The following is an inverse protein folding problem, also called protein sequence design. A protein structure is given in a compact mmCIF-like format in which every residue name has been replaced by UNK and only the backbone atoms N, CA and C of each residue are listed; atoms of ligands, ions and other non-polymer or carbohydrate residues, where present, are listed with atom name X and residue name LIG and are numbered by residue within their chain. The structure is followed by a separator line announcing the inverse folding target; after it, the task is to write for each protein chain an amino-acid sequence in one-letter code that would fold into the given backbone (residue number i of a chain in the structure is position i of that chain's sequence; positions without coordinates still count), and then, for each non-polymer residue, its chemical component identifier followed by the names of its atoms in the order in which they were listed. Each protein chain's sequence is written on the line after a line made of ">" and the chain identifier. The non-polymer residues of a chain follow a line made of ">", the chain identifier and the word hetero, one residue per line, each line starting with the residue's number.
data_IF_912106442208
#
_entry.id   IF_912106442208
#
_cell.length_a   1.000
_cell.length_b   1.000
_cell.length_c   1.000
_cell.angle_alpha   90.00
_cell.angle_beta   90.00
_cell.angle_gamma   90.00
#
_symmetry.space_group_name_H-M   'P 1'
#
loop_
_entity.id
_entity.type
_entity.pdbx_description
1 polymer ?
#
# COMPACT_ATOMS: atom_id res chain seq x y z
N UNK A 1 -4.40 -4.67 -7.71
CA UNK A 1 -6.01 -4.58 -7.12
C UNK A 1 -6.14 -4.09 -5.61
N UNK A 2 -6.42 -3.18 -6.10
CA UNK A 2 -5.92 -2.33 -4.55
C UNK A 2 -6.40 -0.68 -4.91
N UNK A 3 -8.01 -0.63 -5.63
CA UNK A 3 -8.97 0.60 -5.85
C UNK A 3 -9.73 0.93 -4.49
N UNK A 4 -10.36 1.89 -4.28
CA UNK A 4 -11.17 2.38 -3.30
C UNK A 4 -12.75 1.61 -2.58
N UNK A 5 -13.12 0.75 -3.72
CA UNK A 5 -13.83 -0.39 -3.61
C UNK A 5 -13.23 -1.50 -2.96
N UNK A 6 -11.91 -1.86 -3.49
CA UNK A 6 -11.77 -3.26 -2.65
C UNK A 6 -10.82 -2.77 -1.30
N UNK A 7 -10.65 -1.46 -1.28
CA UNK A 7 -9.32 -1.27 0.27
C UNK A 7 -11.56 -1.15 0.86
N UNK A 8 -12.23 -0.23 0.22
CA UNK A 8 -13.70 -0.44 1.46
C UNK A 8 -13.94 -1.67 2.40
N UNK A 9 -13.85 -2.62 0.98
CA UNK A 9 -14.44 -4.13 0.96
C UNK A 9 -13.50 -5.04 2.03
N UNK A 10 -12.21 -4.94 2.30
CA UNK A 10 -11.41 -5.54 2.72
C UNK A 10 -10.39 -6.36 1.90
N UNK A 11 -11.03 -6.09 0.79
CA UNK A 11 -10.27 -7.39 -0.70
C UNK A 11 -9.54 -6.84 -1.14
N UNK A 12 -8.63 -5.92 -1.28
CA UNK A 12 -6.90 -5.44 -1.45
C UNK A 12 -5.84 -6.41 -1.53
N UNK A 13 -5.44 -6.59 -2.51
CA UNK A 13 -4.39 -7.63 -2.90
C UNK A 13 -3.45 -7.32 -3.72
N UNK A 14 -2.07 -7.95 -3.61
CA UNK A 14 -1.43 -7.69 -4.85
C UNK A 14 -0.84 -9.76 -5.40
N UNK A 15 -0.65 -9.44 -7.09
CA UNK A 15 -0.12 -10.92 -7.16
C UNK A 15 1.13 -10.92 -7.31
N UNK A 16 1.93 -11.68 -6.93
CA UNK A 16 3.49 -11.78 -6.79
C UNK A 16 3.84 -12.84 -8.11
N UNK A 17 3.89 -12.27 -9.04
CA UNK A 17 4.25 -12.95 -10.37
C UNK A 17 5.11 -12.78 -11.30
N UNK A 18 6.09 -11.89 -10.70
CA UNK A 18 7.48 -11.50 -10.80
C UNK A 18 8.36 -11.35 -10.13
N UNK A 19 9.95 -10.96 -10.29
CA UNK A 19 11.18 -10.81 -9.82
C UNK A 19 11.81 -9.90 -10.30
N UNK A 20 12.20 -9.16 -9.45
CA UNK A 20 13.03 -8.20 -9.83
C UNK A 20 14.84 -8.44 -9.19
N UNK A 21 15.99 -9.00 -10.22
CA UNK A 21 16.66 -9.43 -9.95
C UNK A 21 17.99 -9.22 -10.39
N UNK A 22 19.83 -8.92 -10.01
CA UNK A 22 20.47 -9.02 -11.07
C UNK A 22 21.18 -10.45 -11.35
N UNK A 23 21.40 -10.63 -12.68
CA UNK A 23 21.85 -11.74 -13.33
C UNK A 23 23.04 -11.08 -14.14
N UNK A 24 24.17 -12.15 -14.22
CA UNK A 24 24.95 -12.27 -14.76
C UNK A 24 24.95 -11.89 -16.82
N UNK A 25 25.71 -11.10 -17.00
CA UNK A 25 25.57 -11.10 -18.98
C UNK A 25 25.67 -11.86 -19.38
N UNK A 26 26.52 -12.71 -19.34
CA UNK A 26 27.02 -14.05 -19.65
C UNK A 26 26.21 -15.00 -19.43
N UNK A 27 25.31 -15.50 -18.12
CA UNK A 27 24.05 -16.29 -17.90
C UNK A 27 22.80 -15.63 -18.92
N UNK A 28 22.81 -14.35 -19.02
CA UNK A 28 22.05 -13.96 -20.19
C UNK A 28 21.88 -14.73 -21.19
N UNK A 29 22.88 -14.59 -21.63
CA UNK A 29 23.51 -14.77 -22.66
C UNK A 29 23.22 -16.55 -23.10
N UNK A 30 23.69 -16.87 -22.33
CA UNK A 30 23.92 -18.66 -21.82
C UNK A 30 22.44 -19.68 -21.60
N UNK A 31 21.56 -19.07 -21.13
CA UNK A 31 20.40 -19.46 -20.69
C UNK A 31 19.33 -19.15 -21.56
N UNK A 32 19.35 -18.16 -22.61
CA UNK A 32 18.41 -17.31 -23.14
C UNK A 32 17.30 -16.78 -22.68
N UNK A 33 16.71 -16.33 -22.84
CA UNK A 33 15.44 -15.11 -22.90
C UNK A 33 14.15 -15.87 -21.91
N UNK A 34 14.21 -16.73 -21.60
CA UNK A 34 13.11 -17.95 -21.76
C UNK A 34 12.39 -17.89 -20.17
N UNK A 35 12.76 -16.85 -19.09
CA UNK A 35 12.34 -16.57 -17.93
C UNK A 35 12.55 -14.86 -17.86
N UNK A 36 13.27 -14.33 -18.69
CA UNK A 36 13.45 -13.08 -18.89
C UNK A 36 12.02 -11.94 -19.38
N UNK A 37 11.49 -11.65 -18.85
CA UNK A 37 10.51 -10.55 -19.14
C UNK A 37 10.72 -9.05 -19.64
N UNK A 38 11.84 -8.68 -18.93
CA UNK A 38 12.34 -7.24 -19.73
C UNK A 38 13.97 -7.61 -18.90
N UNK A 39 14.83 -6.81 -19.54
CA UNK A 39 16.45 -6.52 -19.48
C UNK A 39 16.48 -4.85 -19.13
N UNK A 40 16.39 -4.16 -17.89
CA UNK A 40 16.17 -2.54 -17.67
C UNK A 40 17.61 -2.11 -18.52
N UNK A 41 17.74 -0.59 -18.87
CA UNK A 41 18.69 -0.39 -19.69
C UNK A 41 19.58 0.09 -18.59
N UNK A 42 21.04 -0.06 -18.81
CA UNK A 42 22.46 0.22 -17.99
C UNK A 42 22.44 1.76 -17.77
N UNK A 43 22.93 2.04 -16.62
CA UNK A 43 22.77 3.80 -16.28
C UNK A 43 24.60 4.13 -16.98
N UNK A 44 24.46 5.30 -17.66
CA UNK A 44 25.41 5.75 -18.14
C UNK A 44 27.00 5.62 -17.92
N UNK A 45 27.98 5.05 -18.30
CA UNK A 45 29.11 4.67 -17.58
C UNK A 45 29.34 3.28 -16.76
N UNK A 46 28.34 2.70 -16.16
CA UNK A 46 28.45 1.47 -15.61
C UNK A 46 29.15 0.54 -16.10
N UNK A 47 30.37 -0.21 -15.67
CA UNK A 47 31.19 -1.40 -16.09
C UNK A 47 30.67 -2.36 -15.51
N UNK A 48 29.31 -2.44 -14.62
CA UNK A 48 29.13 -3.97 -14.02
C UNK A 48 28.41 -4.73 -14.99
N UNK A 49 29.00 -6.08 -14.86
CA UNK A 49 29.04 -7.34 -15.31
C UNK A 49 27.76 -7.84 -15.29
N UNK A 50 26.87 -7.50 -14.34
CA UNK A 50 25.52 -7.66 -14.45
C UNK A 50 24.02 -6.78 -14.42
N UNK A 51 23.25 -7.17 -15.36
CA UNK A 51 22.22 -7.04 -15.69
C UNK A 51 21.02 -6.62 -14.70
N UNK A 52 20.63 -5.62 -14.44
CA UNK A 52 18.82 -5.79 -13.78
C UNK A 52 17.87 -6.24 -14.53
N UNK A 53 16.87 -7.30 -14.26
CA UNK A 53 16.18 -7.86 -14.93
C UNK A 53 15.09 -7.99 -14.48
N UNK A 54 14.24 -8.07 -14.88
CA UNK A 54 12.75 -8.73 -14.41
C UNK A 54 12.43 -9.96 -15.08
N UNK A 55 12.33 -10.92 -14.12
CA UNK A 55 11.56 -12.58 -14.79
C UNK A 55 10.60 -12.89 -14.21
N UNK A 56 10.55 -14.22 -14.45
CA UNK A 56 9.85 -15.74 -13.93
C UNK A 56 10.06 -15.36 -12.47
N UNK A 57 9.09 -15.83 -11.53
CA UNK A 57 9.84 -16.71 -10.13
C UNK A 57 10.39 -17.77 -10.70
N UNK A 58 11.31 -18.50 -9.44
CA UNK A 58 11.99 -19.60 -10.02
C UNK A 58 11.00 -20.85 -9.62
N UNK A 59 9.93 -20.92 -9.15
CA UNK A 59 8.80 -21.71 -8.61
C UNK A 59 7.26 -21.08 -9.12
N UNK A 60 6.82 -21.97 -9.27
CA UNK A 60 5.65 -22.03 -9.53
C UNK A 60 4.53 -21.48 -8.20
N UNK A 61 5.14 -22.32 -6.96
CA UNK A 61 4.87 -21.87 -5.62
C UNK A 61 5.07 -20.49 -5.24
N UNK A 62 6.15 -19.90 -5.89
CA UNK A 62 6.20 -18.64 -5.46
C UNK A 62 5.15 -17.41 -6.12
N UNK A 63 4.59 -18.02 -7.51
CA UNK A 63 3.18 -17.08 -7.80
C UNK A 63 2.33 -17.11 -6.94
N UNK A 64 1.85 -16.20 -6.17
CA UNK A 64 0.34 -15.97 -5.22
C UNK A 64 -0.20 -14.66 -5.37
N UNK A 65 -0.87 -14.91 -4.41
CA UNK A 65 -1.90 -14.01 -4.34
C UNK A 65 -1.75 -13.58 -2.65
N UNK A 66 -1.40 -11.91 -2.44
CA UNK A 66 -0.89 -11.85 -1.15
C UNK A 66 -2.22 -10.47 -0.52
N UNK A 67 -3.19 -10.95 0.35
CA UNK A 67 -4.04 -9.86 0.78
C UNK A 67 -3.27 -8.84 1.67
N UNK A 68 -3.58 -7.74 1.80
CA UNK A 68 -3.07 -6.40 2.49
C UNK A 68 -3.88 -6.26 3.11
N UNK A 69 -3.26 -5.85 4.47
CA UNK A 69 -4.40 -4.93 5.55
C UNK A 69 -4.88 -3.39 4.82
N UNK A 70 -5.57 -3.33 5.18
CA UNK A 70 -6.42 -1.96 4.83
C UNK A 70 -5.73 -0.86 4.95
N UNK A 71 -4.49 -0.65 5.70
CA UNK A 71 -4.15 0.63 6.36
C UNK A 71 -2.61 0.16 4.88
N UNK A 72 -2.36 -0.62 4.97
CA UNK A 72 -1.12 -0.81 3.73
C UNK A 72 -1.74 -0.40 2.59
N UNK A 73 -3.23 -1.03 2.07
CA UNK A 73 -3.48 -0.49 0.30
C UNK A 73 -4.00 0.92 0.54
N UNK A 74 -4.14 1.46 1.89
CA UNK A 74 -4.42 2.68 1.04
C UNK A 74 -2.88 3.66 1.66
N UNK A 75 -1.71 3.56 2.04
CA UNK A 75 -0.96 3.91 2.15
C UNK A 75 0.05 3.63 0.35
N UNK A 76 -0.39 2.49 -0.23
CA UNK A 76 0.16 2.06 -2.06
C UNK A 76 -0.98 3.07 -2.66
N UNK A 77 -1.82 3.28 -2.12
CA UNK A 77 -3.07 4.70 -2.85
C UNK A 77 -2.29 5.62 -3.03
N UNK A 78 -1.81 5.90 -2.09
CA UNK A 78 -1.19 7.58 -1.90
C UNK A 78 0.23 7.59 -2.72
N UNK A 79 0.89 6.54 -2.12
CA UNK A 79 2.02 6.66 -2.79
C UNK A 79 1.82 6.30 -4.28
N UNK A 80 0.62 5.88 -4.95
CA UNK A 80 0.97 5.83 -6.44
C UNK A 80 0.53 7.62 -6.66
N UNK A 81 -0.22 7.86 -6.45
CA UNK A 81 -1.12 9.43 -6.45
C UNK A 81 0.58 10.14 -6.31
N UNK A 82 1.16 9.91 -5.19
CA UNK A 82 2.42 11.31 -5.54
C UNK A 82 3.66 10.43 -6.33
N UNK A 83 3.56 9.80 -7.06
CA UNK A 83 4.41 8.81 -7.92
C UNK A 83 3.83 9.55 -9.73
N UNK A 84 2.53 9.63 -9.36
CA UNK A 84 1.63 10.03 -11.04
C UNK A 84 2.04 11.60 -11.27
N UNK A 85 1.90 12.01 -9.76
CA UNK A 85 2.17 13.66 -9.95
C UNK A 85 4.20 13.99 -9.85
N UNK A 86 4.84 13.35 -9.93
CA UNK A 86 5.93 13.50 -10.14
C UNK A 86 5.98 13.00 -11.66
N UNK A 87 5.16 11.92 -11.83
CA UNK A 87 5.55 11.76 -13.37
C UNK A 87 4.97 12.82 -13.76
N UNK A 88 3.85 13.71 -13.82
CA UNK A 88 3.47 14.80 -14.65
C UNK A 88 4.33 15.50 -14.34
N UNK A 89 5.13 16.28 -13.27
CA UNK A 89 6.46 17.03 -13.09
C UNK A 89 7.19 16.72 -13.66
N UNK A 90 7.88 16.37 -13.80
CA UNK A 90 9.01 15.20 -14.59
C UNK A 90 9.29 15.04 -16.05
N UNK A 91 7.74 14.55 -16.67
CA UNK A 91 7.52 14.85 -17.80
C UNK A 91 8.37 13.96 -18.56
N UNK A 92 9.20 14.11 -19.73
CA UNK A 92 10.13 13.26 -20.16
C UNK A 92 11.11 12.50 -19.42
N UNK A 93 11.35 13.16 -18.80
CA UNK A 93 12.77 13.02 -18.08
C UNK A 93 12.54 11.87 -16.89
N UNK A 94 11.24 11.51 -16.91
CA UNK A 94 10.42 10.23 -16.00
C UNK A 94 10.20 9.02 -16.96
N UNK A 95 11.22 8.17 -16.59
CA UNK A 95 11.21 6.83 -17.23
C UNK A 95 9.97 5.87 -16.75
N UNK A 96 9.02 5.84 -16.86
CA UNK A 96 7.68 4.93 -16.65
C UNK A 96 7.89 3.22 -17.07
N UNK A 97 7.97 2.43 -15.68
CA UNK A 97 8.60 1.05 -15.70
C UNK A 97 7.44 0.66 -15.32
N UNK A 98 6.30 1.02 -14.80
CA UNK A 98 4.97 0.61 -14.18
C UNK A 98 5.87 0.41 -13.04
N UNK A 99 6.41 0.51 -12.14
CA UNK A 99 6.82 0.06 -11.09
C UNK A 99 6.18 0.49 -9.30
N UNK A 100 5.70 -0.24 -8.79
CA UNK A 100 5.12 0.09 -7.45
C UNK A 100 6.33 1.19 -6.14
N UNK A 101 7.52 0.62 -6.26
CA UNK A 101 8.83 1.16 -6.14
C UNK A 101 9.86 1.49 -6.89
N UNK A 102 9.75 2.82 -7.03
CA UNK A 102 10.55 3.22 -8.45
C UNK A 102 11.20 4.73 -7.74
N UNK A 103 12.66 5.03 -8.20
CA UNK A 103 13.21 6.27 -7.56
C UNK A 103 12.91 6.96 -8.40
N UNK A 104 13.08 8.35 -8.38
CA UNK A 104 12.34 9.81 -8.49
C UNK A 104 12.66 9.74 -10.24
N UNK A 105 13.40 9.16 -11.30
CA UNK A 105 13.54 9.23 -12.12
C UNK A 105 12.86 7.70 -12.80
N UNK A 106 11.65 7.25 -11.86
CA UNK A 106 10.81 6.07 -12.37
C UNK A 106 12.24 4.50 -12.44
N UNK A 107 13.16 5.03 -12.11
CA UNK A 107 14.11 3.61 -12.45
C UNK A 107 13.62 2.53 -10.98
N UNK A 108 14.24 1.29 -10.96
CA UNK A 108 13.64 0.38 -9.97
C UNK A 108 14.51 0.35 -9.15
N UNK A 109 14.06 0.58 -7.69
CA UNK A 109 14.51 0.79 -6.04
C UNK A 109 15.11 -0.66 -6.49
N UNK A 110 16.37 -1.02 -6.48
CA UNK A 110 17.06 -2.10 -5.84
C UNK A 110 17.19 -2.66 -4.97
N UNK A 111 17.70 -3.94 -4.27
CA UNK A 111 17.83 -4.13 -2.84
C UNK A 111 18.92 -3.65 -2.01
N UNK A 112 19.87 -2.52 -2.75
CA UNK A 112 20.89 -1.93 -1.50
C UNK A 112 19.61 -0.50 -1.76
N UNK A 113 19.42 -0.23 -2.17
CA UNK A 113 18.54 0.92 -2.42
C UNK A 113 17.99 0.57 -0.70
N UNK A 114 16.71 -0.31 -0.89
CA UNK A 114 16.08 -0.42 -0.30
C UNK A 114 16.89 -0.66 1.11
N UNK A 115 17.88 -1.50 1.27
CA UNK A 115 18.42 -1.95 2.05
C UNK A 115 19.10 -0.53 2.87
N UNK A 116 19.67 -0.15 2.11
CA UNK A 116 20.59 1.54 2.69
C UNK A 116 19.51 2.13 3.56
N UNK A 117 18.37 2.41 3.09
CA UNK A 117 17.16 3.40 3.56
C UNK A 117 16.77 2.87 4.97
N UNK A 118 16.42 1.06 4.81
CA UNK A 118 16.23 0.47 6.43
C UNK A 118 17.69 0.76 7.37
N UNK A 119 18.47 0.98 6.85
CA UNK A 119 19.41 1.29 7.61
C UNK A 119 19.14 2.28 8.32
N UNK A 120 19.49 3.31 7.64
CA UNK A 120 18.74 4.55 7.93
C UNK A 120 17.87 4.66 9.15
N UNK A 121 16.51 3.98 8.60
CA UNK A 121 15.51 3.89 9.61
C UNK A 121 15.91 3.67 10.78
N UNK A 122 16.55 2.04 10.81
CA UNK A 122 16.85 1.85 11.98
C UNK A 122 17.80 2.70 12.74
N UNK A 123 18.76 3.50 12.18
CA UNK A 123 19.58 4.28 12.87
C UNK A 123 18.37 5.64 13.83
N UNK A 124 17.64 5.70 12.93
CA UNK A 124 16.98 6.77 13.47
C UNK A 124 16.22 6.87 14.46
N UNK A 125 15.56 5.76 14.47
CA UNK A 125 14.74 4.94 15.33
C UNK A 125 15.43 4.37 16.14
N UNK A 126 16.11 4.19 16.71
CA UNK A 126 17.03 3.13 17.57
C UNK A 126 17.02 2.67 17.14
N UNK A 127 16.24 1.27 16.87
CA UNK A 127 15.94 0.01 16.70
C UNK A 127 17.49 -1.18 16.94
N UNK A 128 17.08 -1.99 17.29
CA UNK A 128 18.05 -3.44 17.77
C UNK A 128 18.26 -3.34 16.41
N UNK A 129 19.75 -4.08 16.16
CA UNK A 129 20.46 -4.88 14.86
C UNK A 129 19.59 -6.10 14.25
N UNK A 130 18.38 -5.60 13.84
CA UNK A 130 17.86 -6.50 12.67
C UNK A 130 18.12 -6.46 11.25
N UNK A 131 17.73 -7.12 10.65
CA UNK A 131 18.43 -6.88 8.95
C UNK A 131 16.72 -6.91 8.34
N UNK A 132 16.80 -6.73 6.95
CA UNK A 132 15.16 -6.41 6.38
C UNK A 132 14.64 -7.68 6.22
N UNK A 133 15.13 -8.83 6.51
CA UNK A 133 14.70 -10.05 5.92
C UNK A 133 14.47 -10.36 7.47
N UNK A 134 14.82 -9.96 8.21
CA UNK A 134 14.02 -10.21 9.56
C UNK A 134 12.39 -10.19 9.89
N UNK A 135 12.33 -9.24 8.86
CA UNK A 135 10.67 -8.78 9.18
C UNK A 135 9.55 -9.16 8.34
N UNK A 136 10.34 -10.33 7.67
CA UNK A 136 9.39 -11.51 7.58
C UNK A 136 9.44 -12.43 7.91
N UNK A 137 10.11 -12.81 8.88
CA UNK A 137 9.90 -13.54 10.26
C UNK A 137 9.57 -13.20 11.15
N UNK A 138 9.29 -11.89 11.64
CA UNK A 138 8.60 -11.09 12.40
C UNK A 138 6.95 -11.69 12.23
N UNK A 139 6.63 -11.00 10.74
CA UNK A 139 5.66 -10.75 10.13
C UNK A 139 4.62 -12.54 10.22
N UNK A 140 5.66 -13.69 10.23
CA UNK A 140 5.23 -15.20 10.08
C UNK A 140 4.75 -15.68 11.50
N UNK A 141 6.09 -15.02 12.30
CA UNK A 141 5.32 -15.45 13.70
C UNK A 141 4.33 -14.60 14.28
N UNK A 142 4.29 -13.58 13.83
CA UNK A 142 3.05 -12.82 14.31
C UNK A 142 1.97 -13.47 14.14
N UNK A 143 1.76 -13.85 12.70
CA UNK A 143 0.52 -14.27 12.16
C UNK A 143 0.41 -15.46 12.72
N UNK A 144 1.30 -16.35 12.58
CA UNK A 144 0.99 -18.14 13.37
C UNK A 144 0.53 -17.40 14.67
N UNK A 145 1.19 -17.13 15.42
CA UNK A 145 0.95 -15.94 16.88
C UNK A 145 -1.07 -15.97 16.86
N UNK A 146 -1.23 -15.24 16.11
CA UNK A 146 -2.44 -14.44 15.72
C UNK A 146 -3.56 -15.72 15.60
N UNK A 147 -3.34 -16.44 14.44
CA UNK A 147 -3.81 -17.72 14.05
C UNK A 147 -4.18 -19.08 15.11
N UNK A 148 -3.26 -18.62 16.54
CA UNK A 148 -3.40 -19.92 17.29
C UNK A 148 -2.42 -20.95 16.73
N UNK A 149 -1.75 -20.81 15.95
CA UNK A 149 -0.73 -21.75 15.23
C UNK A 149 -0.99 -22.55 14.18
N UNK A 150 -2.45 -22.12 13.60
CA UNK A 150 -2.48 -22.87 11.60
C UNK A 150 -1.48 -22.08 11.14
N UNK A 151 -0.48 -23.11 10.82
CA UNK A 151 0.42 -22.97 10.06
C UNK A 151 0.04 -22.91 8.81
N UNK A 152 -0.95 -23.60 8.18
CA UNK A 152 -1.38 -23.36 6.44
C UNK A 152 -1.89 -22.27 6.64
N UNK A 153 -2.88 -21.17 6.73
CA UNK A 153 -3.21 -20.12 6.87
C UNK A 153 -2.27 -19.58 6.96
N UNK A 154 -1.19 -19.38 7.79
CA UNK A 154 -0.19 -18.72 7.53
C UNK A 154 1.02 -18.70 6.23
N UNK A 155 1.20 -19.86 5.86
CA UNK A 155 2.13 -20.41 4.57
C UNK A 155 1.51 -19.74 3.51
N UNK A 156 0.44 -20.02 3.48
CA UNK A 156 -0.16 -18.99 2.10
C UNK A 156 0.39 -17.56 1.61
N UNK A 157 0.11 -17.19 2.46
CA UNK A 157 1.03 -15.68 2.95
C UNK A 157 2.14 -15.64 2.56
N UNK A 158 3.06 -16.45 3.02
CA UNK A 158 4.31 -16.06 2.78
C UNK A 158 5.28 -16.52 1.65
N UNK A 159 4.87 -17.52 1.66
CA UNK A 159 5.58 -18.05 0.04
C UNK A 159 6.46 -19.03 0.42
N UNK A 160 6.92 -19.48 1.95
CA UNK A 160 7.83 -20.73 2.55
C UNK A 160 7.81 -22.08 1.57
N UNK A 161 8.14 -22.50 1.00
CA UNK A 161 8.86 -23.72 0.39
C UNK A 161 8.73 -24.76 1.20
N UNK A 162 9.31 -24.77 2.68
CA UNK A 162 9.99 -25.53 3.20
C UNK A 162 9.12 -25.74 3.91
N UNK A 163 7.73 -26.50 3.55
CA UNK A 163 7.23 -27.34 4.82
C UNK A 163 6.68 -28.85 3.68
N UNK A 164 7.40 -29.00 2.53
CA UNK A 164 7.05 -29.83 1.93
C UNK A 164 6.65 -31.34 2.12
N UNK A 165 6.52 -31.44 3.65
CA UNK A 165 6.09 -32.74 3.97
C UNK A 165 4.70 -32.92 4.28
N UNK A 166 4.36 -31.09 4.77
CA UNK A 166 3.02 -31.01 5.17
C UNK A 166 1.85 -30.35 4.27
N UNK A 167 2.67 -29.25 3.18
CA UNK A 167 1.60 -28.81 2.13
C UNK A 167 1.27 -29.65 0.86
N UNK A 168 2.06 -30.91 0.58
CA UNK A 168 1.49 -31.74 -0.55
C UNK A 168 -0.33 -32.65 -0.01
N UNK A 169 -0.68 -33.11 1.13
CA UNK A 169 -2.03 -33.84 1.76
C UNK A 169 -2.62 -31.98 1.72
N UNK A 170 -2.62 -30.77 2.04
CA UNK A 170 -3.41 -29.72 2.79
C UNK A 170 -3.03 -29.01 1.40
N UNK A 171 -3.05 -28.14 0.12
CA UNK A 171 -2.33 -27.60 -0.68
C UNK A 171 -3.43 -26.42 -0.68
N UNK A 172 -4.53 -26.58 0.09
CA UNK A 172 -5.59 -25.69 -0.36
C UNK A 172 -6.79 -24.88 0.74
N UNK A 173 -5.28 -23.90 1.21
CA UNK A 173 -5.87 -22.91 2.09
C UNK A 173 -6.93 -22.04 1.01
N UNK A 174 -7.66 -21.82 1.43
CA UNK A 174 -9.04 -20.98 0.51
C UNK A 174 -8.58 -19.70 0.81
N UNK A 175 -8.51 -18.81 -0.50
CA UNK A 175 -8.40 -17.71 -0.72
C UNK A 175 -9.22 -16.77 0.84
N UNK A 176 -10.31 -17.12 1.27
CA UNK A 176 -10.70 -16.73 2.12
C UNK A 176 -9.77 -16.67 3.51
N UNK A 177 -9.23 -17.64 3.80
CA UNK A 177 -8.23 -17.66 5.18
C UNK A 177 -7.22 -16.73 4.88
N UNK A 178 -6.81 -16.28 3.79
CA UNK A 178 -5.69 -15.72 3.08
C UNK A 178 -6.32 -13.86 3.60
N UNK A 179 -7.16 -13.94 3.10
CA UNK A 179 -8.07 -12.46 3.60
C UNK A 179 -8.49 -12.48 4.81
N UNK A 180 -8.53 -13.38 5.37
CA UNK A 180 -8.74 -13.20 7.62
C UNK A 180 -7.68 -13.08 7.89
N UNK A 181 -6.37 -13.46 7.21
CA UNK A 181 -5.36 -13.01 7.66
C UNK A 181 -4.54 -11.51 8.05
N UNK A 182 -5.07 -11.20 6.74
CA UNK A 182 -4.42 -9.68 6.28
C UNK A 182 -5.33 -8.79 7.11
N UNK A 183 -6.73 -9.22 7.71
CA UNK A 183 -7.38 -8.35 8.43
C UNK A 183 -7.21 -8.71 9.78
N UNK A 184 -6.82 -9.56 10.22
CA UNK A 184 -6.19 -10.09 11.64
C UNK A 184 -5.26 -9.43 11.55
N UNK A 185 -4.10 -8.86 10.42
CA UNK A 185 -2.68 -8.27 11.19
C UNK A 185 -3.53 -6.94 10.87
N UNK A 186 -4.31 -6.22 10.47
CA UNK A 186 -4.52 -4.87 10.14
C UNK A 186 -4.91 -4.89 11.93
N UNK A 187 -6.01 -5.22 12.36
CA UNK A 187 -6.16 -5.62 14.19
C UNK A 187 -4.80 -5.40 14.84
N UNK A 188 -4.45 -6.65 14.37
CA UNK A 188 -3.46 -6.44 15.43
C UNK A 188 -1.67 -5.64 15.26
N UNK A 189 -1.37 -4.49 14.53
CA UNK A 189 -0.72 -3.92 14.04
C UNK A 189 -0.96 -2.51 14.06
N UNK A 190 -2.16 -2.09 13.18
CA UNK A 190 -2.99 -1.17 12.74
C UNK A 190 -3.49 -0.57 13.83
N UNK A 191 -4.35 -1.18 14.65
CA UNK A 191 -5.62 -0.92 15.48
C UNK A 191 -5.81 -0.06 16.20
N UNK A 192 -4.55 0.08 17.10
CA UNK A 192 -3.67 0.94 18.01
C UNK A 192 -2.64 2.00 17.48
N UNK A 193 -2.34 2.01 16.04
CA UNK A 193 -1.57 3.05 15.51
C UNK A 193 -1.74 3.39 14.34
N UNK A 194 -2.54 4.70 14.42
CA UNK A 194 -2.80 5.92 13.10
C UNK A 194 -1.51 6.07 12.64
N UNK A 195 -0.60 5.09 11.85
CA UNK A 195 1.00 5.52 11.44
C UNK A 195 0.94 6.84 10.34
N UNK A 196 -0.17 7.16 9.85
CA UNK A 196 -0.55 8.96 9.40
C UNK A 196 -1.72 9.26 8.91
N UNK A 197 -2.41 9.16 10.15
CA UNK A 197 -3.53 9.32 10.44
C UNK A 197 -4.73 9.35 9.34
N UNK A 198 -4.16 7.54 8.77
CA UNK A 198 -5.13 6.97 8.32
C UNK A 198 -6.75 6.39 8.23
N UNK A 199 -6.92 6.18 9.71
CA UNK A 199 -8.51 6.43 10.09
C UNK A 199 -9.20 7.40 10.16
N UNK A 200 -8.27 8.58 10.40
CA UNK A 200 -8.96 9.69 9.99
C UNK A 200 -9.02 10.05 8.72
N UNK A 201 -8.42 9.99 7.65
CA UNK A 201 -8.86 10.12 6.69
C UNK A 201 -10.06 9.26 6.09
N UNK A 202 -9.96 8.10 6.19
CA UNK A 202 -10.99 6.95 6.23
C UNK A 202 -12.21 7.02 6.75
N UNK A 203 -12.51 7.80 7.67
CA UNK A 203 -13.18 8.21 8.28
C UNK A 203 -13.72 9.73 7.92
N UNK A 204 -13.26 10.56 7.46
CA UNK A 204 -13.74 11.50 6.95
C UNK A 204 -14.07 11.41 5.10
N UNK A 205 -13.77 10.22 4.75
CA UNK A 205 -14.11 9.96 3.27
C UNK A 205 -15.14 9.21 3.75
N UNK A 206 -15.57 8.58 4.48
CA UNK A 206 -16.74 7.90 4.87
C UNK A 206 -18.00 8.80 5.12
N UNK A 207 -17.67 9.54 5.97
CA UNK A 207 -18.25 10.99 6.24
C UNK A 207 -18.76 12.22 5.24
N UNK A 208 -18.08 11.58 4.23
CA UNK A 208 -18.30 12.21 2.69
C UNK A 208 -20.12 11.61 2.12
N UNK A 209 -19.93 10.93 2.49
CA UNK A 209 -21.62 10.12 2.57
C UNK A 209 -22.62 11.02 3.61
N UNK A 210 -22.97 12.13 2.40
CA UNK A 210 -23.80 13.29 3.58
C UNK A 210 -24.74 12.32 4.58
N UNK A 211 -24.41 13.40 5.67
CA UNK A 211 -24.98 12.86 6.40
C UNK A 211 -26.31 13.31 6.72
N UNK A 212 -27.60 12.36 6.65
CA UNK A 212 -28.99 12.29 6.33
C UNK A 212 -28.80 13.83 6.97
N UNK A 213 -29.24 14.66 6.26
CA UNK A 213 -29.52 16.28 6.94
C UNK A 213 -30.84 16.46 7.69
N UNK A 214 -31.81 15.59 7.62
CA UNK A 214 -32.65 15.61 8.36
C UNK A 214 -32.25 14.91 10.27
N UNK A 215 -31.31 14.55 10.39
CA UNK A 215 -30.63 13.59 11.55
C UNK A 215 -30.25 14.24 12.16
N UNK A 216 -29.10 15.12 11.21
CA UNK A 216 -28.12 16.31 11.46
C UNK A 216 -28.96 17.88 12.31
N UNK A 217 -29.92 18.09 11.57
CA UNK A 217 -31.22 19.05 12.06
C UNK A 217 -31.51 18.77 13.45
N UNK A 218 -32.11 17.57 13.65
CA UNK A 218 -32.45 16.84 14.48
C UNK A 218 -31.74 17.40 15.42
N UNK A 219 -30.66 16.75 15.48
CA UNK A 219 -29.64 17.09 16.79
C UNK A 219 -29.37 18.33 17.01
N UNK A 220 -29.01 18.92 16.12
CA UNK A 220 -28.87 20.29 16.46
C UNK A 220 -30.34 21.32 17.49
N UNK A 221 -31.35 20.89 16.86
CA UNK A 221 -33.05 21.11 17.54
C UNK A 221 -32.60 20.36 18.87
N UNK A 222 -31.99 19.80 19.50
CA UNK A 222 -32.40 18.95 20.33
C UNK A 222 -30.78 19.38 21.32
N UNK A 223 -30.07 20.52 21.04
CA UNK A 223 -29.28 21.13 21.59
C UNK A 223 -28.88 22.59 21.16
N UNK A 224 -29.61 23.59 22.03
CA UNK A 224 -29.90 24.75 21.01
C UNK A 224 -28.46 25.68 21.44
N UNK A 225 -27.49 25.42 22.29
CA UNK A 225 -25.80 25.77 22.51
C UNK A 225 -25.22 25.28 21.44
N UNK A 226 -25.10 24.50 20.71
CA UNK A 226 -24.72 23.43 19.37
C UNK A 226 -25.31 24.28 18.51
N UNK A 227 -26.70 24.75 18.52
CA UNK A 227 -27.09 25.43 16.96
C UNK A 227 -26.18 26.75 17.26
N UNK A 228 -26.42 27.54 18.17
CA UNK A 228 -26.01 28.65 18.30
C UNK A 228 -24.21 28.81 18.23
N UNK A 229 -23.17 27.90 18.39
CA UNK A 229 -21.89 27.59 18.14
C UNK A 229 -21.52 27.62 16.42
N UNK A 230 -22.75 26.89 15.92
CA UNK A 230 -22.67 26.00 14.55
C UNK A 230 -23.20 27.65 13.90
N UNK A 231 -24.49 27.95 13.94
CA UNK A 231 -24.90 29.50 13.55
C UNK A 231 -23.59 30.15 13.60
N UNK A 232 -22.59 30.88 14.80
CA UNK A 232 -21.66 31.85 15.10
C UNK A 232 -20.64 31.29 13.90
N UNK A 233 -19.83 29.94 14.06
CA UNK A 233 -19.06 29.58 13.39
C UNK A 233 -19.60 29.43 11.14
N UNK A 234 -20.72 29.27 11.31
CA UNK A 234 -21.33 29.36 9.74
C UNK A 234 -21.43 31.13 9.38
N UNK A 235 -21.97 31.47 9.94
CA UNK A 235 -21.67 33.05 9.86
C UNK A 235 -20.59 33.75 9.93
N UNK A 236 -19.36 33.09 10.68
CA UNK A 236 -18.20 33.55 10.33
C UNK A 236 -17.08 33.55 9.21
N UNK A 237 -17.79 31.86 8.74
CA UNK A 237 -16.93 31.32 7.98
C UNK A 237 -17.44 31.35 6.25
N UNK A 238 -18.66 31.36 6.19
CA UNK A 238 -19.60 31.33 4.93
C UNK A 238 -20.54 32.80 5.21
N UNK A 239 -20.52 33.90 5.95
CA UNK A 239 -21.46 35.18 5.74
C UNK A 239 -21.05 35.84 4.99
N UNK A 240 -19.72 36.00 4.32
CA UNK A 240 -19.53 37.08 3.23
C UNK A 240 -19.83 36.52 1.89
N UNK A 241 -19.32 35.17 1.46
CA UNK A 241 -20.13 34.48 0.38
C UNK A 241 -21.72 34.52 0.08
N UNK A 242 -22.34 33.78 1.34
CA UNK A 242 -23.57 34.17 1.55
C UNK A 242 -24.24 35.68 1.11
N UNK A 243 -23.71 36.49 1.28
CA UNK A 243 -24.38 37.63 1.61
C UNK A 243 -23.57 38.53 0.73
N UNK A 244 -22.61 37.85 -0.61
CA UNK A 244 -22.58 38.31 -1.70
C UNK A 244 -23.26 38.25 -3.25
N UNK A 245 -23.39 36.23 -2.21
CA UNK A 245 -24.69 35.76 -2.86
C UNK A 245 -25.87 36.42 -3.46
N UNK A 246 -26.32 36.49 -2.40
CA UNK A 246 -27.66 37.45 -2.02
C UNK A 246 -28.10 38.66 -2.67
N UNK A 247 -27.06 39.71 -2.91
CA UNK A 247 -26.89 41.08 -3.52
C UNK A 247 -27.09 40.43 -4.77
N UNK A 248 -25.77 40.04 -5.23
CA UNK A 248 -25.65 39.79 -6.46
C UNK A 248 -27.31 38.77 -7.27
N UNK A 249 -27.65 38.30 -6.44
CA UNK A 249 -29.45 37.77 -6.63
C UNK A 249 -30.16 39.02 -6.91
N UNK A 250 -30.12 39.78 -6.08
CA UNK A 250 -31.20 41.30 -5.36
C UNK A 250 -30.75 42.20 -6.61
N UNK A 251 -29.46 42.47 -7.35
CA UNK A 251 -29.46 43.76 -7.79
C UNK A 251 -28.95 42.90 -9.42
N UNK A 252 -29.34 41.40 -9.65
CA UNK A 252 -29.08 40.83 -11.24
C UNK A 252 -30.75 40.90 -11.95
N UNK A 253 -31.74 41.10 -10.83
CA UNK A 253 -33.15 41.19 -11.35
C UNK A 253 -34.19 41.97 -12.16
#
# INVERSE_FOLDING_TARGET
>A
HISDEEIARDDAFVWIEKELARVDQKAINAVGEKDILFVFPRLMGGKSSTRLVLKKPKTESSIRKVWIPRTLAFILREWKEKQDKLKEFMGDDYIDYNLVLAQETGRPCEDRIIGNQFERLKKSAGLPNVVFHSLRHSSTTYKLKINKGDVKATQGDTGHAQSDMVTQVYAHILDEDRKVNAQKFEMAFYANADLRGVEQRLRAESAVAEPDSEILLKQLEAKPELMDAFTKKFVEQYGEQIMNQLAKKLIGA
#
